data_IF_964147047431
#
_entry.id   IF_964147047431
#
_cell.length_a   1.000
_cell.length_b   1.000
_cell.length_c   1.000
_cell.angle_alpha   90.00
_cell.angle_beta   90.00
_cell.angle_gamma   90.00
#
_symmetry.space_group_name_H-M   'P 1'
#
loop_
_entity.id
_entity.type
_entity.pdbx_description
1 polymer ?
#
# COMPACT_ATOMS: atom_id res chain seq x y z
N UNK A 1 -24.08 35.24 -5.54
CA UNK A 1 -23.42 33.94 -5.19
C UNK A 1 -22.11 33.29 -5.52
N UNK A 2 -21.17 32.70 -5.09
CA UNK A 2 -19.77 32.02 -5.02
C UNK A 2 -20.11 30.76 -5.04
N UNK A 3 -19.88 30.00 -6.07
CA UNK A 3 -20.09 28.41 -6.16
C UNK A 3 -18.74 27.74 -5.86
N UNK A 4 -18.91 26.72 -5.17
CA UNK A 4 -17.58 25.83 -4.44
C UNK A 4 -16.53 25.55 -5.72
N UNK A 5 -15.52 25.44 -4.94
CA UNK A 5 -14.16 25.38 -5.81
C UNK A 5 -14.04 24.14 -5.59
N UNK A 6 -13.93 23.29 -7.02
CA UNK A 6 -13.78 21.84 -7.37
C UNK A 6 -12.30 21.80 -8.08
N UNK A 7 -11.30 21.36 -7.87
CA UNK A 7 -10.19 21.55 -7.88
C UNK A 7 -9.96 20.23 -8.97
N UNK A 8 -8.71 20.34 -9.98
CA UNK A 8 -8.68 19.17 -11.07
C UNK A 8 -8.35 17.84 -10.46
N UNK A 9 -8.08 17.86 -9.36
CA UNK A 9 -7.61 16.11 -9.07
C UNK A 9 -8.45 15.41 -8.40
N UNK A 10 -9.60 15.33 -8.26
CA UNK A 10 -10.42 14.50 -7.24
C UNK A 10 -9.88 14.79 -5.43
N UNK A 11 -9.17 16.26 -4.91
CA UNK A 11 -9.26 16.41 -3.81
C UNK A 11 -10.43 17.19 -3.48
N UNK A 12 -11.11 16.54 -2.75
CA UNK A 12 -12.00 17.42 -1.70
C UNK A 12 -10.78 19.20 -0.80
N UNK A 13 -11.62 19.75 -0.81
CA UNK A 13 -10.90 21.37 0.24
C UNK A 13 -10.24 20.58 1.56
N UNK A 14 -9.15 20.71 1.59
CA UNK A 14 -8.71 20.57 2.65
C UNK A 14 -9.11 20.73 4.44
N UNK A 15 -10.05 21.74 3.86
CA UNK A 15 -11.44 22.03 5.38
C UNK A 15 -12.15 21.03 5.30
N UNK A 16 -12.41 20.30 4.23
CA UNK A 16 -13.48 18.95 5.10
C UNK A 16 -12.86 17.97 5.53
N UNK A 17 -11.62 17.78 6.19
CA UNK A 17 -10.66 16.84 7.01
C UNK A 17 -9.95 17.56 7.96
N UNK A 18 -10.21 18.93 8.63
CA UNK A 18 -9.47 19.14 10.09
C UNK A 18 -9.86 18.38 10.84
N UNK A 19 -9.00 17.47 10.90
CA UNK A 19 -9.15 16.24 12.78
C UNK A 19 -8.94 14.71 12.77
N UNK A 20 -8.54 14.12 13.30
CA UNK A 20 -8.24 12.85 13.26
C UNK A 20 -9.17 11.80 13.48
N UNK A 21 -9.43 10.88 12.49
CA UNK A 21 -10.60 10.09 12.76
C UNK A 21 -10.00 8.70 13.55
N UNK A 22 -11.16 8.67 14.59
CA UNK A 22 -11.24 7.64 15.90
C UNK A 22 -12.23 6.55 14.99
N UNK A 23 -11.72 5.48 14.84
CA UNK A 23 -12.36 4.15 14.62
C UNK A 23 -12.16 3.55 15.32
N UNK A 24 -13.83 3.07 16.40
CA UNK A 24 -13.55 2.29 17.49
C UNK A 24 -13.60 0.20 16.79
N UNK A 25 -12.76 -0.31 17.47
CA UNK A 25 -12.86 -1.63 18.44
C UNK A 25 -12.95 -1.74 19.77
N UNK A 26 -14.26 -2.47 20.47
CA UNK A 26 -14.04 -2.19 21.73
C UNK A 26 -12.86 -3.24 22.71
N UNK A 27 -12.78 -3.05 24.08
CA UNK A 27 -12.99 -3.26 25.36
C UNK A 27 -13.04 -2.88 26.04
N UNK A 28 -13.19 -2.31 27.49
CA UNK A 28 -12.19 -2.28 28.84
C UNK A 28 -12.47 -3.41 29.97
N UNK A 29 -11.65 -3.06 30.91
CA UNK A 29 -11.55 -4.47 32.04
C UNK A 29 -12.07 -3.40 32.96
N UNK A 30 -13.09 -4.29 34.13
CA UNK A 30 -14.07 -3.71 34.80
C UNK A 30 -12.56 -4.24 36.53
N UNK A 31 -13.54 -3.53 37.27
CA UNK A 31 -12.85 -3.48 38.44
C UNK A 31 -14.28 -3.09 39.53
N UNK A 32 -14.44 -4.46 40.34
CA UNK A 32 -15.25 -5.48 41.62
C UNK A 32 -16.94 -4.66 41.50
N UNK A 33 -17.38 -6.18 42.30
CA UNK A 33 -18.71 -5.88 43.52
C UNK A 33 -19.92 -6.08 42.49
N UNK A 34 -21.03 -8.01 42.72
CA UNK A 34 -21.79 -8.30 43.12
C UNK A 34 -22.59 -8.29 42.07
N UNK A 35 -22.93 -9.38 42.44
CA UNK A 35 -24.28 -10.33 41.25
C UNK A 35 -25.64 -10.27 40.98
N UNK A 36 -25.91 -9.65 39.77
CA UNK A 36 -27.28 -10.21 39.34
C UNK A 36 -28.22 -9.13 38.48
N UNK A 37 -28.72 -9.97 37.47
CA UNK A 37 -29.58 -8.96 36.31
C UNK A 37 -29.21 -8.94 35.30
N UNK A 38 -29.66 -9.63 33.85
CA UNK A 38 -30.07 -9.07 32.38
C UNK A 38 -30.81 -7.70 32.07
N UNK A 39 -30.01 -7.38 31.15
CA UNK A 39 -30.46 -5.57 30.15
C UNK A 39 -30.19 -6.23 28.59
N UNK A 40 -31.14 -5.90 27.70
CA UNK A 40 -31.21 -5.89 26.60
C UNK A 40 -31.06 -4.62 25.83
N UNK A 41 -30.04 -5.13 24.16
CA UNK A 41 -30.51 -4.36 23.22
C UNK A 41 -30.13 -2.99 22.84
N UNK A 42 -31.49 -2.74 22.50
CA UNK A 42 -31.87 -1.55 21.57
C UNK A 42 -31.47 -0.37 22.54
N UNK A 43 -31.20 0.01 23.65
CA UNK A 43 -30.63 1.31 24.61
C UNK A 43 -28.90 1.93 24.40
N UNK A 44 -28.56 0.69 23.47
CA UNK A 44 -27.06 0.97 23.40
C UNK A 44 -27.11 1.87 22.15
N UNK A 45 -27.62 1.94 21.37
CA UNK A 45 -27.70 2.08 19.86
C UNK A 45 -27.79 4.06 19.67
N UNK A 46 -28.97 4.47 20.79
CA UNK A 46 -29.24 6.07 20.48
C UNK A 46 -28.39 6.26 21.73
N UNK A 47 -28.08 6.07 22.43
CA UNK A 47 -26.43 6.56 23.15
C UNK A 47 -25.89 6.86 22.92
N UNK A 48 -25.10 5.52 21.67
CA UNK A 48 -24.03 5.73 21.31
C UNK A 48 -24.07 7.42 20.27
N UNK A 49 -25.27 7.03 19.23
CA UNK A 49 -25.37 8.28 18.24
C UNK A 49 -25.11 9.95 19.24
N UNK A 50 -25.28 10.02 20.36
CA UNK A 50 -25.55 11.11 20.96
C UNK A 50 -23.93 11.24 21.38
N UNK A 51 -23.22 10.28 21.98
CA UNK A 51 -22.07 10.39 22.24
C UNK A 51 -20.86 10.43 21.44
N UNK A 52 -20.98 10.33 20.35
CA UNK A 52 -20.20 10.48 18.81
C UNK A 52 -20.16 11.78 18.65
N UNK A 53 -21.20 12.11 18.72
CA UNK A 53 -21.96 13.90 18.13
C UNK A 53 -20.90 14.40 19.59
N UNK A 54 -21.56 14.90 20.75
CA UNK A 54 -21.00 14.87 21.96
C UNK A 54 -19.49 15.19 21.64
N UNK A 55 -18.51 14.19 21.59
CA UNK A 55 -17.13 13.68 21.43
C UNK A 55 -16.67 14.91 20.33
N UNK A 56 -17.24 14.37 19.02
CA UNK A 56 -16.71 15.92 17.65
C UNK A 56 -16.48 17.38 17.83
N UNK A 57 -17.55 17.34 19.05
CA UNK A 57 -18.32 18.80 19.33
C UNK A 57 -17.09 19.17 20.17
N UNK A 58 -16.77 18.34 21.36
CA UNK A 58 -15.81 18.97 22.27
C UNK A 58 -14.89 18.45 21.79
N UNK A 59 -14.18 17.66 20.92
CA UNK A 59 -12.40 17.83 19.81
C UNK A 59 -12.79 19.15 18.93
N UNK A 60 -13.68 20.02 18.74
CA UNK A 60 -14.27 21.16 17.65
C UNK A 60 -13.38 22.26 18.79
N UNK A 61 -13.81 22.08 19.94
CA UNK A 61 -14.08 23.37 20.91
C UNK A 61 -12.39 23.34 21.35
N UNK A 62 -11.88 21.96 21.39
CA UNK A 62 -10.25 22.49 22.67
C UNK A 62 -8.94 21.54 21.83
N UNK A 63 -9.12 21.80 20.91
CA UNK A 63 -7.99 21.66 19.45
C UNK A 63 -6.95 21.13 20.30
N UNK A 64 -6.43 22.01 21.48
CA UNK A 64 -5.13 22.22 21.61
C UNK A 64 -4.78 21.08 22.75
N UNK A 65 -5.60 20.70 23.82
CA UNK A 65 -5.97 20.52 24.66
C UNK A 65 -5.30 18.80 25.15
N UNK A 66 -4.78 17.93 25.52
CA UNK A 66 -4.75 16.52 25.39
C UNK A 66 -6.14 15.88 26.31
N UNK A 67 -6.57 15.34 25.25
CA UNK A 67 -8.16 15.07 25.58
C UNK A 67 -8.09 13.68 26.84
N UNK A 68 -7.88 13.80 28.04
CA UNK A 68 -8.36 12.66 29.30
C UNK A 68 -9.51 11.84 29.55
N UNK A 69 -9.04 10.93 28.66
CA UNK A 69 -10.12 9.89 28.32
C UNK A 69 -10.78 8.85 29.63
N UNK A 70 -9.31 9.28 30.69
CA UNK A 70 -9.40 8.38 31.99
C UNK A 70 -10.91 7.78 32.83
N UNK A 71 -11.36 9.47 32.56
CA UNK A 71 -13.21 8.63 33.72
C UNK A 71 -14.24 8.25 32.72
N UNK A 72 -14.02 7.60 31.56
CA UNK A 72 -14.89 6.50 30.66
C UNK A 72 -14.50 5.57 30.73
N UNK A 73 -13.34 4.88 31.45
CA UNK A 73 -12.81 3.62 31.45
C UNK A 73 -13.09 2.99 33.04
N UNK A 74 -13.89 3.37 33.78
CA UNK A 74 -14.46 3.05 35.14
C UNK A 74 -15.91 2.39 34.59
N UNK A 75 -16.08 0.93 34.63
CA UNK A 75 -16.59 0.07 34.24
C UNK A 75 -16.26 -1.45 35.55
N UNK A 76 -17.71 -2.22 36.01
CA UNK A 76 -17.25 -3.22 36.97
C UNK A 76 -17.42 -4.65 36.73
N UNK A 77 -16.58 -5.21 37.19
CA UNK A 77 -16.73 -6.93 36.65
C UNK A 77 -16.85 -7.50 35.48
N UNK A 78 -16.20 -8.78 35.28
CA UNK A 78 -15.51 -9.66 35.80
C UNK A 78 -15.04 -11.20 35.02
N UNK A 79 -13.62 -11.44 34.97
CA UNK A 79 -13.20 -12.69 33.85
C UNK A 79 -13.98 -13.65 33.55
N UNK A 80 -14.32 -13.93 32.57
CA UNK A 80 -14.93 -15.15 31.83
C UNK A 80 -13.43 -15.76 31.44
N UNK A 81 -13.48 -17.35 32.44
CA UNK A 81 -12.73 -18.55 31.84
C UNK A 81 -14.08 -18.92 30.71
N UNK A 82 -13.68 -18.13 29.57
CA UNK A 82 -14.29 -18.94 27.83
C UNK A 82 -13.05 -19.90 27.68
N UNK A 83 -13.65 -21.26 27.38
CA UNK A 83 -12.85 -22.28 27.58
C UNK A 83 -12.59 -22.06 25.74
N UNK A 84 -11.64 -21.81 25.07
CA UNK A 84 -10.44 -21.77 24.36
C UNK A 84 -9.94 -22.90 23.85
N UNK A 85 -10.88 -24.06 23.42
CA UNK A 85 -10.26 -25.68 23.62
C UNK A 85 -8.87 -25.89 24.28
N UNK A 86 -9.40 -25.88 25.81
CA UNK A 86 -8.70 -26.41 26.80
C UNK A 86 -7.07 -24.98 27.18
N UNK A 87 -7.29 -23.90 26.83
CA UNK A 87 -6.29 -23.09 26.91
C UNK A 87 -6.59 -22.26 28.43
N UNK A 88 -6.30 -21.60 28.89
CA UNK A 88 -6.21 -20.50 29.58
C UNK A 88 -6.36 -19.09 29.17
N UNK A 89 -7.55 -18.12 28.92
CA UNK A 89 -8.17 -16.96 28.35
C UNK A 89 -7.05 -15.76 29.21
N UNK A 90 -6.24 -15.43 28.70
CA UNK A 90 -5.58 -13.70 29.32
C UNK A 90 -6.31 -12.70 28.93
N UNK A 91 -6.56 -11.69 29.90
CA UNK A 91 -6.73 -10.36 29.14
C UNK A 91 -5.48 -9.29 28.22
N UNK A 92 -5.75 -8.76 27.51
CA UNK A 92 -4.45 -7.97 27.00
C UNK A 92 -4.45 -6.98 27.82
N UNK A 93 -3.04 -6.76 28.01
CA UNK A 93 -2.57 -5.53 28.48
C UNK A 93 -2.98 -4.15 27.34
N UNK A 94 -3.66 -3.18 28.45
CA UNK A 94 -3.48 -2.04 27.96
C UNK A 94 -4.09 -1.90 25.98
N UNK A 95 -5.27 -2.79 25.80
CA UNK A 95 -6.18 -2.21 24.92
C UNK A 95 -6.97 -0.55 25.08
N UNK A 96 -5.81 0.43 24.89
CA UNK A 96 -5.69 1.78 24.78
C UNK A 96 -6.09 2.31 23.21
N UNK A 97 -6.97 3.29 23.05
CA UNK A 97 -7.27 3.78 21.98
C UNK A 97 -6.02 4.21 20.99
N UNK A 98 -5.99 3.80 19.90
CA UNK A 98 -4.69 3.55 18.83
C UNK A 98 -5.65 5.37 18.55
N UNK A 99 -4.66 6.12 18.34
CA UNK A 99 -4.83 7.39 18.21
C UNK A 99 -3.91 7.64 17.23
N UNK A 100 -4.25 7.00 15.55
CA UNK A 100 -3.46 7.57 14.49
C UNK A 100 -3.00 8.84 14.35
N UNK A 101 -1.81 9.29 14.89
CA UNK A 101 -1.90 11.02 14.12
C UNK A 101 -1.01 11.03 12.79
N UNK A 102 -2.67 11.41 11.75
CA UNK A 102 -2.35 11.76 10.88
C UNK A 102 -1.24 12.71 10.38
N UNK A 103 0.09 12.27 10.38
CA UNK A 103 0.59 13.60 9.12
C UNK A 103 0.20 13.58 8.07
N UNK A 104 -0.25 14.94 7.76
CA UNK A 104 -0.86 15.32 6.25
C UNK A 104 0.55 14.80 4.83
N UNK A 105 1.30 15.41 5.69
CA UNK A 105 2.60 14.71 4.65
C UNK A 105 3.33 13.91 4.75
N UNK A 106 2.77 12.75 5.20
CA UNK A 106 2.96 11.23 4.99
C UNK A 106 1.86 10.93 3.65
N UNK A 107 2.68 10.26 2.77
CA UNK A 107 1.31 9.09 1.89
C UNK A 107 1.39 7.97 2.12
N UNK A 108 0.12 7.55 2.93
CA UNK A 108 -0.37 6.11 3.61
C UNK A 108 -1.11 5.17 2.73
N UNK A 109 -0.79 3.81 3.52
CA UNK A 109 -1.95 2.50 2.63
C UNK A 109 -3.02 3.58 2.14
N UNK A 110 -3.86 4.49 3.28
CA UNK A 110 -4.87 4.92 2.85
C UNK A 110 -5.06 5.56 1.66
N UNK A 111 -4.38 6.48 1.82
CA UNK A 111 -4.29 7.07 0.45
C UNK A 111 -3.69 6.61 -0.81
N UNK A 112 -3.14 5.80 -0.43
CA UNK A 112 -2.73 4.57 -1.72
C UNK A 112 -3.95 4.09 -2.13
N UNK A 113 -5.04 3.68 -1.39
CA UNK A 113 -6.51 2.57 -1.56
C UNK A 113 -7.56 3.46 -2.53
N UNK A 114 -7.17 5.10 -1.93
CA UNK A 114 -7.80 5.88 -2.59
C UNK A 114 -7.68 6.23 -3.66
N UNK A 115 -6.61 6.22 -3.94
CA UNK A 115 -5.79 7.01 -5.38
C UNK A 115 -6.68 5.34 -6.25
N UNK A 116 -6.37 4.65 -5.98
CA UNK A 116 -6.31 2.80 -6.59
C UNK A 116 -7.73 2.74 -7.25
N UNK A 117 -8.53 3.16 -5.71
CA UNK A 117 -10.41 3.27 -6.05
C UNK A 117 -10.08 4.04 -7.67
N UNK A 118 -9.65 5.46 -7.67
CA UNK A 118 -9.88 6.07 -8.41
C UNK A 118 -9.23 5.99 -9.69
N UNK A 119 -8.76 4.85 -10.10
CA UNK A 119 -7.85 4.19 -11.22
C UNK A 119 -6.87 4.40 -11.05
N UNK A 120 -5.80 4.70 -9.76
CA UNK A 120 -4.71 4.95 -9.41
C UNK A 120 -3.64 3.99 -9.61
N UNK A 121 -2.61 4.24 -10.51
CA UNK A 121 -1.39 3.19 -10.12
C UNK A 121 -0.72 2.57 -9.13
N UNK A 122 -1.41 2.50 -8.06
CA UNK A 122 -0.71 2.21 -6.84
C UNK A 122 -1.63 0.84 -5.96
N UNK A 123 -1.32 0.63 -4.56
CA UNK A 123 -2.13 -0.45 -4.05
C UNK A 123 -1.36 0.34 -2.45
N UNK A 124 -2.62 -0.30 -1.33
CA UNK A 124 -2.39 -0.09 -0.70
C UNK A 124 -1.54 -0.79 0.56
N UNK A 125 -1.25 -2.17 -0.28
CA UNK A 125 -0.36 -3.26 0.14
C UNK A 125 1.47 -2.78 0.31
N UNK A 126 1.51 -1.90 -0.54
CA UNK A 126 2.94 -1.47 -0.40
C UNK A 126 3.34 -0.44 0.93
N UNK A 127 2.53 0.72 1.18
CA UNK A 127 2.83 1.33 2.17
C UNK A 127 1.99 1.04 3.51
N UNK A 128 1.48 -0.45 3.96
CA UNK A 128 1.53 -0.78 4.95
C UNK A 128 2.39 -1.13 6.26
N UNK A 129 2.80 -0.68 7.45
CA UNK A 129 3.45 -0.77 7.98
C UNK A 129 3.44 -1.81 8.78
N UNK A 130 4.81 -2.88 9.10
CA UNK A 130 4.53 -4.24 9.46
C UNK A 130 5.15 -4.35 11.08
N UNK A 131 5.60 -3.10 11.69
CA UNK A 131 6.07 -2.76 12.96
C UNK A 131 5.01 -3.46 14.29
N UNK A 132 4.07 -3.85 13.74
CA UNK A 132 3.15 -4.16 14.66
C UNK A 132 3.02 -5.80 15.10
N UNK A 133 3.81 -6.02 14.11
CA UNK A 133 4.49 -7.74 14.03
C UNK A 133 5.09 -7.99 15.59
N UNK A 134 5.97 -6.73 15.49
CA UNK A 134 7.41 -6.73 16.28
C UNK A 134 6.60 -6.68 18.09
N UNK A 135 5.69 -5.10 17.63
CA UNK A 135 5.04 -5.29 18.91
C UNK A 135 4.31 -6.02 19.91
N UNK A 136 3.32 -6.45 18.83
CA UNK A 136 2.42 -7.84 18.99
C UNK A 136 3.41 -8.70 19.80
N UNK A 137 4.72 -9.15 19.20
CA UNK A 137 5.68 -10.32 19.63
C UNK A 137 5.84 -10.00 21.06
N UNK A 138 6.39 -8.94 21.22
CA UNK A 138 6.98 -8.10 22.80
C UNK A 138 5.73 -8.80 23.38
N UNK A 139 4.51 -8.55 23.20
CA UNK A 139 3.15 -8.56 23.76
C UNK A 139 2.45 -10.43 24.45
N UNK A 140 3.08 -10.94 23.23
CA UNK A 140 2.64 -12.37 23.40
C UNK A 140 4.02 -13.19 24.11
N UNK A 141 5.05 -12.31 24.59
CA UNK A 141 5.88 -13.18 25.47
C UNK A 141 5.39 -13.08 26.80
N UNK A 142 5.03 -12.39 27.40
CA UNK A 142 3.75 -12.57 28.79
C UNK A 142 2.67 -13.54 28.58
N UNK A 143 2.36 -14.06 27.49
CA UNK A 143 1.66 -15.80 27.64
C UNK A 143 2.56 -16.88 28.14
N UNK A 144 2.26 -17.29 28.98
CA UNK A 144 2.74 -19.17 29.05
C UNK A 144 2.11 -19.69 27.83
N UNK A 145 2.84 -20.80 28.24
CA UNK A 145 2.55 -22.25 27.51
C UNK A 145 0.96 -22.59 26.84
N UNK A 146 0.41 -22.49 27.60
CA UNK A 146 -1.09 -22.62 27.47
C UNK A 146 -2.22 -21.68 27.67
N UNK A 147 -1.11 -20.47 27.59
CA UNK A 147 -2.40 -19.41 27.67
C UNK A 147 -2.44 -18.60 26.23
N UNK A 148 -3.92 -17.80 26.11
CA UNK A 148 -4.09 -17.24 24.74
C UNK A 148 -4.94 -15.69 25.05
N UNK A 149 -4.40 -14.68 24.59
CA UNK A 149 -4.78 -13.88 24.56
C UNK A 149 -6.68 -13.92 24.32
N UNK A 150 -7.39 -13.09 25.04
CA UNK A 150 -8.86 -13.20 24.78
C UNK A 150 -9.47 -12.54 23.22
N UNK A 151 -8.59 -11.50 23.32
CA UNK A 151 -8.54 -11.19 21.37
C UNK A 151 -7.34 -10.88 20.83
N UNK A 152 -7.28 -11.19 19.50
CA UNK A 152 -6.04 -10.71 19.08
C UNK A 152 -4.91 -9.60 19.30
N UNK A 153 -4.26 -9.36 19.87
CA UNK A 153 -3.24 -8.47 19.65
C UNK A 153 -2.60 -7.51 18.59
N UNK A 154 -3.29 -8.18 17.28
CA UNK A 154 -2.46 -7.59 16.27
C UNK A 154 -3.65 -6.67 15.68
N UNK A 155 -2.66 -5.79 15.01
CA UNK A 155 -3.59 -5.18 14.00
C UNK A 155 -3.30 -5.28 12.74
N UNK A 156 -3.71 -6.69 12.29
CA UNK A 156 -3.62 -7.16 10.76
C UNK A 156 -4.77 -6.91 9.79
N UNK A 157 -5.92 -7.05 10.44
CA UNK A 157 -6.65 -7.15 9.03
C UNK A 157 -6.52 -6.58 7.83
N UNK A 158 -6.12 -5.04 7.72
CA UNK A 158 -6.02 -4.23 6.53
C UNK A 158 -4.67 -4.75 5.83
N UNK A 159 -3.72 -5.24 6.80
CA UNK A 159 -2.65 -5.56 6.14
C UNK A 159 -2.81 -6.95 5.30
N UNK A 160 -3.58 -7.93 5.86
CA UNK A 160 -4.31 -9.00 5.11
C UNK A 160 -4.93 -8.88 4.08
N UNK A 161 -5.98 -7.84 4.44
CA UNK A 161 -6.88 -7.41 3.06
C UNK A 161 -6.25 -7.05 2.55
N UNK A 162 -5.26 -6.06 1.94
CA UNK A 162 -4.55 -5.35 0.95
C UNK A 162 -3.66 -6.54 0.64
N UNK A 163 -3.16 -7.28 1.61
CA UNK A 163 -2.39 -8.35 0.58
C UNK A 163 -2.64 -9.42 -0.11
N UNK A 164 -4.02 -9.77 0.87
CA UNK A 164 -4.30 -10.87 -0.56
C UNK A 164 -5.66 -10.06 -1.71
N UNK A 165 -5.78 -8.69 -1.43
CA UNK A 165 -6.03 -7.76 -2.78
C UNK A 165 -5.17 -7.75 -4.08
N UNK A 166 -4.08 -7.50 -3.12
CA UNK A 166 -2.53 -6.81 -4.45
C UNK A 166 -2.88 -8.38 -5.35
N UNK A 167 -2.39 -9.82 -4.41
CA UNK A 167 -1.82 -10.50 -5.26
C UNK A 167 -2.81 -11.57 -5.99
N UNK A 168 -3.96 -11.56 -5.40
CA UNK A 168 -5.23 -12.01 -5.73
C UNK A 168 -6.07 -11.32 -6.79
N UNK A 169 -5.90 -10.25 -7.38
CA UNK A 169 -6.87 -9.28 -7.67
C UNK A 169 -7.92 -8.97 -7.45
N UNK A 170 -8.28 -9.10 -5.75
CA UNK A 170 -9.23 -9.16 -5.21
C UNK A 170 -10.10 -10.47 -4.89
N UNK A 171 -10.12 -11.49 -5.48
CA UNK A 171 -9.99 -12.70 -5.57
C UNK A 171 -9.96 -13.37 -4.27
N UNK A 172 -10.51 -13.06 -3.46
CA UNK A 172 -10.12 -13.62 -2.29
C UNK A 172 -11.49 -13.88 -1.72
N UNK A 173 -11.65 -14.79 -0.29
CA UNK A 173 -12.81 -15.15 -0.11
C UNK A 173 -12.76 -14.57 2.13
N UNK A 174 -13.69 -14.42 2.85
CA UNK A 174 -13.48 -13.87 4.45
C UNK A 174 -12.74 -15.35 4.73
N UNK A 175 -12.69 -16.35 4.27
CA UNK A 175 -12.04 -17.25 4.56
C UNK A 175 -10.33 -17.88 5.01
N UNK A 176 -10.15 -16.84 3.61
CA UNK A 176 -8.63 -16.69 3.08
C UNK A 176 -7.98 -15.57 4.01
N UNK A 177 -8.73 -14.34 4.20
CA UNK A 177 -9.03 -13.72 5.34
C UNK A 177 -8.70 -14.08 6.51
N UNK A 178 -9.54 -14.96 7.06
CA UNK A 178 -9.27 -15.41 8.84
C UNK A 178 -7.72 -16.78 9.27
N UNK A 179 -7.83 -16.91 7.71
CA UNK A 179 -6.52 -17.91 7.47
C UNK A 179 -5.25 -17.18 7.32
N UNK A 180 -5.23 -16.34 6.97
CA UNK A 180 -3.85 -15.34 6.80
C UNK A 180 -3.75 -15.08 8.41
N UNK A 181 -5.02 -14.22 8.56
CA UNK A 181 -4.49 -13.66 10.45
C UNK A 181 -4.34 -14.72 11.66
N UNK A 182 -5.13 -15.81 11.43
CA UNK A 182 -4.23 -17.14 11.90
C UNK A 182 -3.12 -17.50 11.76
N UNK A 183 -2.59 -17.27 10.23
CA UNK A 183 -0.63 -17.65 10.18
C UNK A 183 -0.41 -16.40 10.74
N UNK A 184 -0.73 -14.73 10.83
CA UNK A 184 0.30 -14.11 11.74
C UNK A 184 0.33 -13.76 12.69
N UNK A 185 -0.69 -14.63 13.62
CA UNK A 185 -0.89 -15.24 14.86
C UNK A 185 0.46 -15.51 14.98
N UNK A 186 0.46 -16.96 14.52
CA UNK A 186 1.28 -17.98 14.08
C UNK A 186 2.64 -17.57 13.97
N UNK A 187 3.23 -16.55 13.23
CA UNK A 187 3.80 -15.79 13.10
C UNK A 187 4.30 -14.80 14.48
N UNK A 188 3.55 -14.35 14.97
CA UNK A 188 3.74 -13.30 16.07
C UNK A 188 4.01 -14.18 17.13
N UNK A 189 3.55 -15.44 17.67
CA UNK A 189 4.05 -16.33 18.37
C UNK A 189 5.18 -17.04 18.38
N UNK A 190 5.66 -17.32 17.21
CA UNK A 190 7.55 -17.72 16.70
C UNK A 190 8.24 -16.61 17.03
N UNK A 191 8.14 -15.40 16.48
CA UNK A 191 8.66 -14.01 16.77
C UNK A 191 8.85 -13.79 18.59
N UNK A 192 8.07 -14.03 19.39
CA UNK A 192 7.77 -14.44 20.88
C UNK A 192 8.61 -14.64 21.66
N UNK A 193 8.60 -16.46 20.74
CA UNK A 193 9.42 -17.66 21.41
C UNK A 193 10.91 -17.33 21.59
N UNK A 194 11.30 -16.52 19.68
CA UNK A 194 12.71 -15.65 19.57
C UNK A 194 13.02 -14.93 20.95
N UNK A 195 12.01 -14.42 21.42
CA UNK A 195 12.53 -13.49 22.26
C UNK A 195 12.42 -13.57 23.56
N UNK A 196 11.64 -14.82 23.92
CA UNK A 196 11.40 -15.68 25.23
C UNK A 196 13.54 -16.55 25.46
N UNK A 197 13.86 -16.56 24.56
CA UNK A 197 14.94 -17.58 23.72
C UNK A 197 16.00 -16.67 24.35
N UNK A 198 15.79 -15.73 25.07
CA UNK A 198 17.08 -14.25 24.70
C UNK A 198 17.37 -13.97 23.67
N UNK A 199 16.62 -14.53 22.31
CA UNK A 199 17.10 -13.69 21.20
C UNK A 199 16.77 -11.97 20.83
N UNK A 200 16.89 -11.58 19.75
CA UNK A 200 16.45 -10.61 18.97
C UNK A 200 15.70 -11.30 17.99
N UNK A 201 14.23 -10.64 17.55
CA UNK A 201 13.20 -11.35 16.66
C UNK A 201 13.67 -11.19 15.01
N UNK A 202 13.51 -11.91 14.36
CA UNK A 202 14.43 -12.16 13.17
C UNK A 202 13.07 -12.96 12.52
N UNK A 203 12.71 -12.44 11.34
CA UNK A 203 11.53 -12.72 10.48
C UNK A 203 11.95 -13.61 9.17
N UNK A 204 13.07 -14.12 9.19
CA UNK A 204 14.26 -15.19 8.56
C UNK A 204 14.04 -16.09 8.95
N UNK A 205 13.85 -16.07 10.84
CA UNK A 205 14.18 -17.66 11.15
C UNK A 205 12.55 -18.09 11.63
N UNK A 206 11.65 -17.37 11.07
CA UNK A 206 10.06 -17.45 11.08
C UNK A 206 9.63 -19.07 10.09
N UNK A 207 8.89 -19.72 10.63
CA UNK A 207 8.82 -21.27 9.58
C UNK A 207 7.33 -21.02 9.59
N UNK A 208 6.44 -20.23 10.61
CA UNK A 208 5.22 -20.38 9.55
C UNK A 208 5.26 -19.41 8.22
N UNK A 209 5.05 -20.37 7.43
CA UNK A 209 4.38 -19.22 6.05
C UNK A 209 2.87 -18.77 6.16
N UNK A 210 2.75 -18.07 5.15
CA UNK A 210 1.30 -17.19 4.18
C UNK A 210 0.97 -18.20 3.60
N UNK A 211 -0.30 -18.56 2.93
CA UNK A 211 -0.99 -18.22 2.18
C UNK A 211 -2.50 -17.43 1.22
N UNK A 212 -1.56 -17.41 0.04
CA UNK A 212 -1.92 -16.29 -0.56
C UNK A 212 -2.36 -17.01 -2.17
N UNK A 213 -3.54 -17.32 -2.45
CA UNK A 213 -3.95 -17.66 -3.25
C UNK A 213 -4.01 -19.27 -2.91
N UNK A 214 -3.44 -19.91 -3.87
CA UNK A 214 -2.73 -21.15 -4.25
C UNK A 214 -1.07 -21.24 -3.77
N UNK A 215 -0.78 -20.04 -3.45
CA UNK A 215 0.92 -20.05 -3.10
C UNK A 215 1.14 -19.62 -1.49
N UNK A 216 2.16 -20.38 -1.74
CA UNK A 216 3.08 -20.38 0.15
C UNK A 216 4.38 -19.33 0.17
N UNK A 217 4.14 -18.10 0.69
CA UNK A 217 5.37 -17.52 0.90
C UNK A 217 5.55 -17.06 2.41
N UNK A 218 6.84 -17.01 2.81
CA UNK A 218 7.50 -16.24 3.94
C UNK A 218 7.07 -14.99 4.37
N UNK A 219 6.61 -14.49 5.57
CA UNK A 219 6.69 -12.92 6.27
C UNK A 219 7.96 -12.44 5.58
N UNK A 220 9.11 -12.88 5.56
CA UNK A 220 10.09 -12.52 5.13
C UNK A 220 10.21 -11.90 3.74
N UNK A 221 9.78 -13.02 2.69
CA UNK A 221 9.78 -12.70 1.16
C UNK A 221 8.40 -11.90 0.89
N UNK A 222 7.87 -11.51 1.51
CA UNK A 222 6.68 -11.10 1.12
C UNK A 222 6.96 -9.48 1.63
N UNK A 223 7.88 -9.03 2.36
CA UNK A 223 8.31 -7.95 3.17
C UNK A 223 8.83 -7.86 2.01
N UNK A 224 9.79 -8.60 1.47
CA UNK A 224 10.79 -8.08 0.34
C UNK A 224 10.33 -7.69 -0.96
N UNK A 225 9.09 -8.66 -0.74
CA UNK A 225 8.20 -8.32 -2.26
C UNK A 225 7.49 -6.84 -2.52
N UNK A 226 6.81 -6.48 -0.72
CA UNK A 226 6.11 -5.68 -0.81
C UNK A 226 7.24 -4.33 -0.73
N UNK A 227 8.55 -4.20 -0.52
CA UNK A 227 9.54 -3.24 -0.51
C UNK A 227 9.67 -3.24 -2.35
N UNK A 228 10.40 -4.06 -2.94
CA UNK A 228 10.62 -3.98 -4.51
C UNK A 228 9.42 -3.32 -5.23
N UNK A 229 8.35 -3.86 -4.89
CA UNK A 229 6.86 -3.45 -5.58
C UNK A 229 6.73 -2.19 -5.42
N UNK A 230 7.02 -1.70 -4.35
CA UNK A 230 6.90 -0.26 -3.99
C UNK A 230 7.58 0.77 -4.88
N UNK A 231 8.95 0.47 -4.53
CA UNK A 231 9.90 1.20 -5.54
C UNK A 231 10.16 1.12 -6.94
N UNK A 232 9.36 -0.04 -7.53
CA UNK A 232 9.14 -0.19 -8.45
C UNK A 232 8.01 0.36 -9.26
N UNK A 233 6.65 0.28 -8.57
CA UNK A 233 5.22 1.17 -8.54
C UNK A 233 5.53 2.66 -8.35
N UNK A 234 6.38 2.95 -8.03
CA UNK A 234 6.93 4.69 -8.12
C UNK A 234 6.80 5.03 -9.14
N UNK A 235 7.47 4.16 -10.51
CA UNK A 235 7.47 4.54 -12.07
C UNK A 235 5.99 4.83 -12.52
N UNK A 236 5.25 4.35 -12.10
CA UNK A 236 3.60 4.29 -12.51
C UNK A 236 2.67 5.26 -12.59
N UNK A 237 3.01 6.32 -11.71
CA UNK A 237 2.22 7.08 -11.41
C UNK A 237 2.92 8.62 -11.36
N UNK A 238 2.25 9.99 -11.16
CA UNK A 238 2.61 11.44 -11.31
C UNK A 238 3.32 12.07 -12.71
N UNK A 239 3.23 10.94 -13.48
CA UNK A 239 3.68 11.40 -15.00
C UNK A 239 2.98 12.58 -15.54
N UNK A 240 4.05 13.26 -16.34
CA UNK A 240 3.38 14.40 -17.06
C UNK A 240 3.55 14.01 -18.89
N UNK A 241 2.21 14.63 -19.51
CA UNK A 241 2.75 14.03 -21.05
C UNK A 241 2.67 14.81 -21.87
N UNK A 242 2.48 14.85 -22.64
CA UNK A 242 1.87 15.59 -24.19
C UNK A 242 3.17 17.35 -24.39
N UNK A 243 4.66 16.72 -23.98
CA UNK A 243 5.51 17.60 -24.24
C UNK A 243 6.54 16.36 -23.90
N UNK A 244 7.69 16.32 -25.76
CA UNK A 244 8.28 15.68 -25.18
C UNK A 244 9.70 15.88 -24.86
N UNK A 245 9.96 16.06 -23.22
CA UNK A 245 10.89 16.47 -22.91
C UNK A 245 11.66 15.64 -22.05
N UNK A 246 13.33 15.91 -22.17
CA UNK A 246 14.25 14.88 -20.87
C UNK A 246 13.55 14.13 -19.74
N UNK A 247 12.48 14.96 -19.39
CA UNK A 247 12.23 14.25 -18.40
C UNK A 247 10.76 13.49 -18.05
N UNK A 248 10.15 13.66 -19.36
CA UNK A 248 8.66 12.69 -19.96
C UNK A 248 9.47 11.36 -20.75
N UNK A 249 10.46 11.75 -21.50
CA UNK A 249 11.71 10.76 -21.83
C UNK A 249 12.05 9.70 -21.39
N UNK A 250 12.55 10.08 -19.56
CA UNK A 250 13.11 9.32 -18.90
C UNK A 250 12.08 8.50 -17.97
N UNK A 251 10.73 9.42 -17.47
CA UNK A 251 9.72 8.61 -16.86
C UNK A 251 9.44 7.49 -17.85
N UNK A 252 8.98 8.07 -18.70
CA UNK A 252 8.30 6.88 -19.73
C UNK A 252 8.74 5.67 -19.92
N UNK A 253 10.22 5.56 -20.22
CA UNK A 253 10.96 4.55 -20.37
C UNK A 253 11.56 3.59 -18.78
N UNK A 254 11.08 4.84 -18.04
CA UNK A 254 11.11 3.83 -16.22
C UNK A 254 9.80 3.36 -15.89
N UNK A 255 8.95 3.85 -16.60
CA UNK A 255 7.27 3.21 -16.57
C UNK A 255 7.48 1.73 -17.20
N UNK A 256 8.25 1.58 -18.35
CA UNK A 256 8.24 0.25 -18.72
C UNK A 256 9.67 -0.44 -18.58
N UNK A 257 10.55 0.12 -17.96
CA UNK A 257 11.55 -0.72 -17.27
C UNK A 257 11.03 -1.33 -16.40
N UNK A 258 9.86 -0.44 -15.12
CA UNK A 258 9.95 -0.99 -14.13
C UNK A 258 9.35 -2.34 -13.75
N UNK A 259 8.04 -2.54 -15.06
CA UNK A 259 7.27 -3.23 -16.01
C UNK A 259 8.39 -4.72 -15.51
N UNK A 260 9.06 -4.41 -16.69
CA UNK A 260 10.07 -5.42 -17.04
C UNK A 260 11.11 -5.90 -15.55
N UNK A 261 11.33 -4.84 -15.07
CA UNK A 261 11.98 -5.05 -13.75
C UNK A 261 10.81 -6.30 -13.20
N UNK A 262 9.98 -5.62 -12.97
CA UNK A 262 8.57 -6.52 -11.50
C UNK A 262 8.64 -7.64 -12.31
N UNK A 263 8.48 -7.91 -13.42
CA UNK A 263 8.47 -9.13 -14.26
C UNK A 263 9.33 -10.53 -13.83
N UNK A 264 11.14 -9.77 -14.23
CA UNK A 264 11.75 -10.53 -14.12
C UNK A 264 12.52 -10.87 -12.77
N UNK A 265 11.89 -9.86 -11.70
CA UNK A 265 11.89 -10.50 -9.82
C UNK A 265 11.01 -11.47 -9.65
N UNK A 266 9.83 -11.77 -10.32
CA UNK A 266 8.81 -12.06 -9.94
C UNK A 266 9.16 -13.51 -10.77
N UNK A 267 9.98 -13.66 -11.74
CA UNK A 267 10.19 -15.16 -12.29
C UNK A 267 10.57 -16.34 -11.70
N UNK A 268 11.40 -15.83 -10.97
CA UNK A 268 11.65 -17.18 -10.15
C UNK A 268 11.34 -17.50 -8.72
N UNK A 269 10.08 -17.04 -8.79
CA UNK A 269 9.64 -17.17 -6.73
C UNK A 269 8.61 -17.72 -7.09
N UNK A 270 8.12 -18.67 -7.89
CA UNK A 270 7.28 -19.74 -7.99
C UNK A 270 6.00 -19.27 -8.75
N UNK A 271 4.89 -19.59 -7.70
CA UNK A 271 3.59 -19.06 -8.13
C UNK A 271 3.04 -17.87 -7.61
N UNK A 272 3.32 -17.71 -6.40
CA UNK A 272 3.70 -16.40 -5.86
C UNK A 272 4.55 -14.89 -6.32
N UNK A 273 5.50 -15.58 -7.10
CA UNK A 273 5.77 -14.52 -7.89
C UNK A 273 5.67 -14.02 -9.71
N UNK A 274 4.40 -15.23 -9.81
CA UNK A 274 4.07 -15.23 -11.15
C UNK A 274 2.74 -13.90 -10.52
N UNK A 275 1.96 -14.11 -9.17
CA UNK A 275 0.83 -13.11 -8.89
C UNK A 275 1.37 -12.22 -9.02
N UNK A 276 2.39 -11.79 -8.25
CA UNK A 276 3.52 -10.77 -8.03
C UNK A 276 3.68 -9.99 -9.68
N UNK A 277 3.95 -10.24 -11.05
CA UNK A 277 3.94 -9.91 -11.55
C UNK A 277 2.85 -9.76 -12.11
N UNK A 278 1.97 -10.42 -12.30
CA UNK A 278 0.67 -10.14 -12.68
C UNK A 278 0.01 -8.64 -12.47
N UNK A 279 0.03 -8.93 -10.61
CA UNK A 279 -0.24 -7.54 -10.18
C UNK A 279 1.05 -6.12 -10.58
N UNK A 280 1.80 -6.31 -10.85
CA UNK A 280 2.96 -5.32 -11.52
C UNK A 280 2.49 -5.00 -13.08
N UNK A 281 1.92 -5.78 -13.56
CA UNK A 281 1.56 -6.07 -14.91
C UNK A 281 -0.02 -5.30 -15.24
N UNK A 282 -0.77 -5.19 -14.08
CA UNK A 282 -2.01 -4.33 -13.85
C UNK A 282 -1.80 -2.86 -13.19
N UNK A 283 -0.54 -2.85 -12.47
CA UNK A 283 0.41 -0.80 -12.15
C UNK A 283 0.44 -0.41 -13.43
N UNK A 284 0.74 -1.43 -14.22
CA UNK A 284 1.84 -0.60 -15.41
C UNK A 284 0.38 -0.08 -15.38
N UNK A 285 -0.37 -1.28 -16.43
CA UNK A 285 -1.37 -0.48 -17.40
C UNK A 285 -2.42 0.63 -17.34
N UNK A 286 -2.65 0.42 -15.53
CA UNK A 286 -3.73 1.80 -14.79
C UNK A 286 -3.06 2.76 -15.46
N UNK A 287 -1.67 2.33 -14.81
CA UNK A 287 -0.88 4.00 -15.22
C UNK A 287 -0.68 4.38 -16.79
N UNK A 288 -0.40 3.62 -17.90
CA UNK A 288 -1.09 4.05 -19.18
C UNK A 288 -2.23 4.41 -19.19
N UNK A 289 -3.68 4.04 -18.86
CA UNK A 289 -4.91 4.39 -18.79
C UNK A 289 -5.01 5.93 -18.08
N UNK A 290 -4.30 5.92 -16.83
CA UNK A 290 -4.05 7.39 -16.56
C UNK A 290 -3.83 8.20 -17.28
N UNK A 291 -2.33 8.21 -17.90
CA UNK A 291 -1.75 9.13 -19.14
C UNK A 291 -2.63 9.29 -20.17
N UNK A 292 -3.69 8.31 -20.64
CA UNK A 292 -4.63 8.51 -22.13
C UNK A 292 -5.69 9.14 -21.49
N UNK A 293 -6.09 8.79 -20.01
CA UNK A 293 -7.41 9.82 -19.49
C UNK A 293 -6.73 11.19 -19.14
N UNK A 294 -5.54 11.31 -18.49
CA UNK A 294 -5.43 13.02 -18.93
C UNK A 294 -5.35 13.27 -19.80
N UNK A 295 -4.53 12.81 -21.02
CA UNK A 295 -4.77 13.13 -22.09
C UNK A 295 -5.95 13.49 -22.99
N UNK A 296 -7.07 12.83 -22.79
CA UNK A 296 -8.56 12.65 -23.25
C UNK A 296 -9.01 14.10 -22.90
N UNK A 297 -8.82 14.21 -21.45
CA UNK A 297 -9.71 15.35 -20.54
C UNK A 297 -8.90 16.63 -21.27
N UNK A 298 -7.51 16.73 -21.33
CA UNK A 298 -6.63 17.89 -21.20
C UNK A 298 -7.37 18.27 -23.16
N UNK A 299 -7.19 17.05 -23.68
CA UNK A 299 -7.84 17.61 -25.32
C UNK A 299 -9.65 18.18 -25.33
N UNK A 300 -10.14 18.03 -24.07
CA UNK A 300 -11.53 18.46 -24.19
C UNK A 300 -11.73 20.28 -23.45
N UNK A 301 -10.08 20.17 -22.48
CA UNK A 301 -10.26 21.39 -22.21
C UNK A 301 -9.41 22.50 -22.61
N UNK A 302 -8.91 22.26 -23.25
CA UNK A 302 -7.46 22.70 -24.37
C UNK A 302 -6.74 22.49 -25.73
N UNK A 303 -6.85 23.74 -26.17
CA UNK A 303 -6.66 23.51 -27.54
C UNK A 303 -5.49 23.10 -28.08
N UNK A 304 -4.35 22.90 -27.20
CA UNK A 304 -3.01 23.36 -27.07
C UNK A 304 -2.65 21.53 -27.03
N UNK A 305 -3.43 20.97 -26.51
CA UNK A 305 -3.73 19.63 -26.29
C UNK A 305 -4.04 18.44 -27.55
N UNK A 306 -4.72 19.69 -28.06
CA UNK A 306 -5.57 19.42 -29.43
C UNK A 306 -4.31 19.07 -30.64
N UNK A 307 -3.25 19.97 -30.54
CA UNK A 307 -2.12 19.76 -31.79
C UNK A 307 -1.41 18.46 -32.11
N UNK A 308 -1.00 18.33 -33.24
CA UNK A 308 -0.69 16.97 -33.66
C UNK A 308 0.89 16.96 -33.03
N UNK A 309 1.17 18.12 -32.45
CA UNK A 309 2.86 17.46 -32.07
C UNK A 309 2.23 17.59 -30.50
N UNK A 310 1.35 17.86 -29.37
CA UNK A 310 1.18 17.09 -28.55
C UNK A 310 0.74 15.84 -28.77
N UNK A 311 -0.36 15.12 -29.50
CA UNK A 311 -1.09 13.75 -29.82
C UNK A 311 0.39 13.27 -30.04
N UNK A 312 0.90 13.34 -31.12
CA UNK A 312 2.34 12.57 -31.30
C UNK A 312 3.35 12.64 -30.24
N UNK A 313 3.91 13.58 -29.25
CA UNK A 313 4.59 13.62 -28.68
C UNK A 313 3.71 12.63 -27.16
N UNK A 314 2.34 12.70 -27.18
CA UNK A 314 1.84 11.60 -26.10
C UNK A 314 2.10 10.05 -26.45
N UNK A 315 1.93 9.83 -27.72
CA UNK A 315 1.97 8.79 -28.81
C UNK A 315 3.56 8.19 -28.92
N UNK A 316 4.73 8.81 -28.64
CA UNK A 316 6.24 8.77 -28.42
C UNK A 316 5.97 8.41 -27.07
N UNK A 317 6.01 9.03 -25.95
CA UNK A 317 6.12 8.77 -24.34
C UNK A 317 5.50 7.78 -24.42
N UNK A 318 4.09 6.97 -24.78
CA UNK A 318 3.40 5.73 -24.23
C UNK A 318 4.13 4.64 -24.96
N UNK A 319 5.08 4.83 -26.69
CA UNK A 319 5.83 4.06 -27.37
C UNK A 319 7.03 3.43 -26.32
N UNK A 320 7.59 4.31 -25.46
CA UNK A 320 8.78 4.39 -24.91
C UNK A 320 8.65 3.38 -24.09
N UNK A 321 7.34 3.42 -23.29
CA UNK A 321 7.16 2.58 -22.17
C UNK A 321 6.76 1.43 -22.73
N UNK A 322 6.18 1.32 -23.75
CA UNK A 322 5.88 0.23 -24.30
C UNK A 322 7.23 -0.51 -25.17
N UNK A 323 8.51 -0.23 -25.59
CA UNK A 323 9.50 -0.61 -26.33
C UNK A 323 9.95 -0.98 -24.56
N UNK A 324 10.54 -0.34 -23.55
CA UNK A 324 10.91 -0.64 -22.67
C UNK A 324 10.17 -2.32 -21.54
N UNK A 325 8.79 -2.40 -21.73
CA UNK A 325 8.13 -3.28 -21.42
C UNK A 325 7.68 -4.35 -21.48
N UNK A 326 8.76 -4.56 -23.02
CA UNK A 326 8.85 -5.74 -23.88
C UNK A 326 10.37 -5.85 -23.63
N UNK A 327 11.36 -5.68 -22.91
CA UNK A 327 12.54 -6.11 -22.32
C UNK A 327 12.34 -8.14 -22.10
N UNK A 328 13.68 -8.71 -22.43
CA UNK A 328 13.62 -9.91 -22.37
C UNK A 328 13.74 -10.55 -20.71
N UNK A 329 12.74 -11.03 -19.64
CA UNK A 329 12.45 -10.92 -18.21
C UNK A 329 13.00 -12.42 -18.43
N UNK A 330 13.32 -13.10 -19.17
CA UNK A 330 13.95 -14.81 -19.19
C UNK A 330 14.86 -15.07 -18.19
N UNK A 331 15.99 -13.89 -18.07
CA UNK A 331 17.20 -14.43 -17.87
C UNK A 331 17.58 -12.90 -17.07
N UNK A 332 19.09 -12.97 -15.99
CA UNK A 332 20.28 -11.34 -16.28
C UNK A 332 20.38 -11.37 -17.20
N UNK A 333 21.07 -12.18 -18.04
CA UNK A 333 21.85 -12.17 -19.61
C UNK A 333 20.78 -11.19 -20.54
N UNK A 334 19.47 -12.12 -19.93
CA UNK A 334 18.62 -11.20 -21.52
C UNK A 334 18.31 -9.83 -21.44
N UNK A 335 18.01 -9.73 -20.32
CA UNK A 335 17.28 -8.55 -19.76
C UNK A 335 18.45 -7.47 -19.47
N UNK A 336 19.83 -7.54 -19.96
CA UNK A 336 20.85 -6.72 -19.91
C UNK A 336 21.16 -6.57 -21.96
N UNK A 337 21.24 -7.59 -22.51
CA UNK A 337 21.25 -7.62 -23.28
C UNK A 337 19.85 -7.00 -24.44
N UNK A 338 18.57 -7.09 -24.40
CA UNK A 338 17.57 -6.44 -24.50
C UNK A 338 17.14 -5.05 -24.17
N UNK A 339 17.81 -4.67 -22.73
CA UNK A 339 17.95 -3.24 -22.96
C UNK A 339 19.03 -2.45 -23.40
N UNK A 340 20.30 -2.73 -23.87
CA UNK A 340 21.22 -2.37 -24.96
C UNK A 340 20.14 -1.64 -26.08
N UNK A 341 19.76 -3.01 -26.93
CA UNK A 341 19.21 -2.63 -28.30
C UNK A 341 17.43 -1.89 -27.79
N UNK A 342 16.80 -1.95 -27.15
CA UNK A 342 15.55 -1.41 -26.32
C UNK A 342 16.39 0.62 -26.60
N UNK A 343 17.01 0.92 -25.57
CA UNK A 343 17.66 2.29 -25.36
C UNK A 343 18.27 2.90 -26.90
N UNK A 344 18.57 1.41 -27.73
CA UNK A 344 18.87 2.35 -28.73
C UNK A 344 17.42 2.95 -29.65
N UNK A 345 16.36 1.51 -29.95
CA UNK A 345 15.03 1.88 -30.19
C UNK A 345 14.36 3.23 -30.16
N UNK A 346 14.39 3.60 -28.46
CA UNK A 346 14.06 4.52 -27.75
C UNK A 346 14.59 6.30 -28.56
N UNK A 347 16.09 5.76 -28.35
CA UNK A 347 16.49 7.10 -28.98
C UNK A 347 15.90 7.19 -30.65
N UNK A 348 16.11 6.04 -31.12
CA UNK A 348 15.82 6.67 -32.84
C UNK A 348 13.95 6.89 -32.85
N UNK A 349 13.24 6.40 -31.92
CA UNK A 349 11.78 7.01 -31.87
C UNK A 349 11.79 8.28 -31.45
N UNK A 350 12.75 8.89 -30.40
CA UNK A 350 12.63 10.29 -30.01
C UNK A 350 13.26 11.30 -31.11
N UNK A 351 14.32 10.59 -31.66
CA UNK A 351 14.94 11.46 -32.98
C UNK A 351 13.98 11.68 -34.56
N UNK A 352 12.69 10.62 -34.56
CA UNK A 352 11.92 10.45 -35.51
C UNK A 352 11.10 11.51 -35.36
N UNK A 353 10.71 11.11 -34.12
CA UNK A 353 9.43 12.82 -33.59
C UNK A 353 10.69 14.42 -33.35
N UNK A 354 11.14 14.35 -33.43
CA UNK A 354 12.23 15.95 -33.47
C UNK A 354 12.70 15.91 -34.97
N UNK A 355 13.02 14.72 -35.87
CA UNK A 355 12.87 15.41 -37.33
C UNK A 355 11.28 15.77 -38.11
N UNK A 356 10.60 14.98 -37.59
CA UNK A 356 9.45 15.45 -37.63
C UNK A 356 8.73 16.59 -37.41
N UNK A 357 8.92 17.57 -36.43
CA UNK A 357 8.58 18.81 -36.06
C UNK A 357 9.95 19.70 -36.40
N UNK A 358 10.82 19.52 -36.76
CA UNK A 358 12.18 20.21 -37.34
C UNK A 358 12.83 20.78 -35.96
N UNK A 359 13.13 19.82 -34.76
CA UNK A 359 13.56 20.15 -33.86
C UNK A 359 14.86 19.33 -33.24
N UNK A 360 16.09 19.91 -32.85
CA UNK A 360 17.00 19.35 -32.52
C UNK A 360 16.60 18.87 -31.31
N UNK A 361 17.73 17.28 -31.48
CA UNK A 361 17.59 16.31 -30.18
C UNK A 361 18.05 17.28 -28.79
N UNK A 362 18.49 18.03 -29.14
CA UNK A 362 19.35 18.91 -27.95
C UNK A 362 17.48 19.85 -27.15
N UNK A 363 17.28 20.14 -27.91
CA UNK A 363 15.98 20.78 -27.57
C UNK A 363 15.28 20.00 -26.79
N UNK A 364 15.19 18.53 -26.72
CA UNK A 364 13.99 17.72 -26.00
C UNK A 364 15.30 17.22 -24.81
N UNK A 365 16.36 17.67 -24.60
CA UNK A 365 17.09 17.19 -24.02
C UNK A 365 17.28 15.25 -23.97
N UNK A 366 17.58 14.50 -25.34
CA UNK A 366 17.60 13.31 -25.38
C UNK A 366 19.00 13.03 -25.01
N UNK A 367 20.14 13.68 -24.83
CA UNK A 367 21.41 12.89 -24.03
C UNK A 367 21.39 12.90 -22.60
N UNK A 368 20.79 13.63 -21.89
CA UNK A 368 20.45 13.71 -20.66
C UNK A 368 19.19 12.71 -20.31
N UNK A 369 18.28 12.55 -21.36
CA UNK A 369 17.48 11.63 -20.69
C UNK A 369 17.88 10.31 -20.97
N UNK A 370 18.45 9.77 -21.52
CA UNK A 370 19.66 8.54 -21.91
C UNK A 370 20.29 8.48 -20.98
N UNK A 371 21.00 9.15 -20.60
CA UNK A 371 22.02 8.70 -19.23
C UNK A 371 21.16 8.78 -17.89
N UNK A 372 19.82 9.35 -17.64
CA UNK A 372 19.17 8.93 -16.63
C UNK A 372 18.45 7.72 -16.59
N UNK A 373 18.10 6.96 -18.06
CA UNK A 373 17.31 5.66 -18.07
C UNK A 373 18.52 4.99 -17.58
N UNK A 374 19.95 4.60 -18.50
CA UNK A 374 20.82 4.08 -18.15
C UNK A 374 21.07 3.93 -16.57
N UNK A 375 21.40 5.33 -15.58
CA UNK A 375 21.73 4.96 -14.28
C UNK A 375 20.65 4.45 -13.69
N UNK A 376 19.19 4.37 -13.96
CA UNK A 376 18.08 3.74 -13.28
C UNK A 376 18.26 2.35 -13.47
N UNK A 377 18.56 1.76 -14.68
CA UNK A 377 18.55 0.20 -14.91
C UNK A 377 19.59 -0.32 -14.19
N UNK A 378 20.54 0.59 -14.08
CA UNK A 378 22.09 0.09 -13.65
C UNK A 378 21.54 -0.42 -12.19
N UNK A 379 21.17 0.65 -11.52
CA UNK A 379 21.13 0.90 -10.19
C UNK A 379 19.76 -0.48 -9.75
N UNK A 380 19.11 -0.91 -10.65
CA UNK A 380 18.22 -2.02 -10.39
C UNK A 380 19.28 -2.97 -10.24
N UNK A 381 19.79 -3.43 -11.89
CA UNK A 381 20.60 -4.19 -11.82
C UNK A 381 21.39 -4.77 -10.90
N UNK A 382 22.05 -3.80 -9.70
CA UNK A 382 22.39 -4.02 -8.89
C UNK A 382 22.13 -4.58 -7.54
N UNK A 383 20.79 -4.28 -7.65
CA UNK A 383 19.65 -4.77 -6.61
C UNK A 383 19.19 -6.61 -6.58
N UNK A 384 19.21 -6.43 -7.69
CA UNK A 384 18.83 -8.06 -8.59
C UNK A 384 19.52 -9.25 -8.31
#
# INVERSE_FOLDING_TARGET
>A
MPMPTILPTGQLHPDLFNGPFVKRISSTPAATGEPGVKVTGDAMAERWKAEEKRVNEYWREHRDEAIDLTPQLRGKGTPSTDYYNGKTVVENKGMGFIIETIDPTIYTAEDANKAAASGGATHGFFYRKTDFLFSAAQEYTALGENEVFRYRNINDVNFVRDTLDFFTNGNYSQTDVNRMQDQMTSIVRELAQQIKDGGTPDLSKVKTTLTVGDAEVSISQLLEMQKTGQELSESFSGMTSGSLTAHNTEAFAKMGIAKALGNYYGSDKGAIGQMFSQSMDRLYEKGLDQVERAHAWAQSVTYGAKTAGNRDAVKTELGLAKLFSQMDTGSKSGLVQSFSSTLTQARALVQQYCSQYNMPTTHVGLAGATVGIEKFFQSWMEKL
#
